data_IF_480399752333
#
_entry.id   IF_480399752333
#
_cell.length_a   1.000
_cell.length_b   1.000
_cell.length_c   1.000
_cell.angle_alpha   90.00
_cell.angle_beta   90.00
_cell.angle_gamma   90.00
#
_symmetry.space_group_name_H-M   'P 1'
#
loop_
_entity.id
_entity.type
_entity.pdbx_description
1 polymer ?
#
# COMPACT_ATOMS: atom_id res chain seq x y z
N UNK A 1 10.11 -3.15 -8.82
CA UNK A 1 11.29 -3.50 -9.08
C UNK A 1 12.21 -4.13 -8.25
N UNK A 2 12.89 -4.66 -8.79
CA UNK A 2 14.13 -5.34 -7.89
C UNK A 2 15.63 -4.61 -8.34
N UNK A 3 15.90 -3.83 -7.47
CA UNK A 3 17.15 -3.24 -7.34
C UNK A 3 18.28 -4.06 -7.00
N UNK A 4 17.76 -4.67 -6.06
CA UNK A 4 18.83 -5.72 -5.11
C UNK A 4 18.15 -6.78 -4.56
N UNK A 5 19.09 -7.36 -3.80
CA UNK A 5 18.32 -8.64 -3.23
C UNK A 5 17.91 -8.16 -1.29
N UNK A 6 18.42 -6.98 -1.03
CA UNK A 6 17.84 -6.36 0.18
C UNK A 6 16.74 -5.91 0.24
N UNK A 7 15.98 -5.71 -1.00
CA UNK A 7 14.86 -4.75 -0.60
C UNK A 7 13.66 -5.98 -0.34
N UNK A 8 12.29 -5.54 0.45
CA UNK A 8 11.74 -6.36 1.32
C UNK A 8 10.71 -7.74 0.87
N UNK A 9 10.76 -7.50 -0.47
CA UNK A 9 9.82 -8.25 -1.18
C UNK A 9 10.55 -9.34 -1.44
N UNK A 10 12.06 -8.51 -2.09
CA UNK A 10 13.15 -9.92 -2.67
C UNK A 10 13.14 -10.76 -1.72
N UNK A 11 13.95 -10.36 -0.37
CA UNK A 11 13.90 -11.24 0.86
C UNK A 11 12.82 -11.94 1.70
N UNK A 12 11.24 -11.59 1.13
CA UNK A 12 10.14 -12.01 1.58
C UNK A 12 9.63 -12.30 0.70
N UNK A 13 9.08 -13.16 -0.45
CA UNK A 13 8.33 -13.76 -1.06
C UNK A 13 6.96 -14.40 -0.33
N UNK A 14 7.11 -14.95 0.58
CA UNK A 14 5.64 -14.93 1.09
C UNK A 14 5.05 -13.58 1.47
N UNK A 15 3.83 -13.07 1.29
CA UNK A 15 2.70 -12.67 1.79
C UNK A 15 2.78 -12.36 3.08
N UNK A 16 2.60 -13.78 3.98
CA UNK A 16 2.39 -13.81 5.19
C UNK A 16 3.73 -13.66 6.10
N UNK A 17 5.08 -14.10 5.45
CA UNK A 17 6.58 -14.03 5.83
C UNK A 17 6.76 -12.51 5.91
N UNK A 18 6.36 -11.76 4.78
CA UNK A 18 6.79 -10.13 4.19
C UNK A 18 6.06 -9.19 5.84
N UNK A 19 4.65 -9.38 6.14
CA UNK A 19 3.92 -9.09 7.09
C UNK A 19 4.31 -9.31 8.25
N UNK A 20 4.99 -10.72 8.34
CA UNK A 20 5.13 -10.62 9.56
C UNK A 20 6.34 -10.14 10.14
N UNK A 21 7.84 -10.52 9.30
CA UNK A 21 8.97 -10.14 9.81
C UNK A 21 9.18 -9.20 8.91
N UNK A 22 9.31 -8.10 8.29
CA UNK A 22 9.09 -6.92 7.72
C UNK A 22 8.09 -5.90 8.19
N UNK A 23 6.70 -5.94 7.59
CA UNK A 23 6.06 -4.57 8.42
C UNK A 23 5.70 -4.93 9.63
N UNK A 24 5.15 -6.22 10.56
CA UNK A 24 5.11 -5.80 11.96
C UNK A 24 6.26 -5.70 12.91
N UNK A 25 7.32 -6.06 12.37
CA UNK A 25 8.77 -5.97 12.85
C UNK A 25 9.15 -4.32 12.76
N UNK A 26 8.68 -3.89 11.80
CA UNK A 26 8.85 -2.12 11.25
C UNK A 26 8.12 -1.35 12.09
N UNK A 27 6.95 -1.96 12.67
CA UNK A 27 5.81 -0.92 13.01
C UNK A 27 6.13 -1.16 14.73
N UNK A 28 6.63 -2.30 14.88
CA UNK A 28 7.41 -2.93 16.60
C UNK A 28 8.44 -2.33 16.87
N UNK A 29 9.68 -1.99 16.23
CA UNK A 29 10.71 -0.96 16.21
C UNK A 29 10.29 0.07 16.29
N UNK A 30 9.31 0.86 14.95
CA UNK A 30 8.95 2.60 15.24
C UNK A 30 7.92 2.36 16.36
N UNK A 31 7.12 2.18 16.99
CA UNK A 31 5.91 2.24 17.81
C UNK A 31 6.91 3.16 19.42
N UNK A 32 7.83 2.47 19.79
CA UNK A 32 8.65 3.35 20.71
C UNK A 32 8.94 4.94 20.97
N UNK A 33 9.33 4.84 19.81
CA UNK A 33 9.80 6.26 19.27
C UNK A 33 8.90 7.14 18.79
N UNK A 34 7.44 7.19 18.89
CA UNK A 34 6.37 7.95 18.88
C UNK A 34 5.70 8.69 19.85
N UNK A 35 5.92 9.74 20.07
CA UNK A 35 5.79 10.83 21.17
C UNK A 35 4.34 10.19 21.55
N UNK A 36 3.76 11.30 22.87
CA UNK A 36 2.60 11.01 23.20
C UNK A 36 2.05 11.84 22.58
N UNK A 37 0.68 11.46 22.11
CA UNK A 37 0.06 12.33 21.13
C UNK A 37 0.51 12.94 19.94
N UNK A 38 1.79 12.03 19.09
CA UNK A 38 2.45 11.83 18.07
C UNK A 38 1.34 11.13 17.03
N UNK A 39 1.23 10.94 15.87
CA UNK A 39 0.75 10.39 14.78
C UNK A 39 1.83 8.94 14.06
N UNK A 40 1.52 7.82 13.61
CA UNK A 40 1.68 7.75 12.66
C UNK A 40 0.83 7.01 11.47
N UNK A 41 1.94 7.55 10.18
CA UNK A 41 0.88 7.52 9.22
C UNK A 41 1.77 6.77 8.04
N UNK A 42 0.81 5.75 7.72
CA UNK A 42 1.33 4.39 7.18
C UNK A 42 0.66 4.21 5.25
N UNK A 43 1.10 4.96 4.48
CA UNK A 43 0.71 4.83 2.85
C UNK A 43 1.10 3.52 2.68
N UNK A 44 0.10 2.50 2.80
CA UNK A 44 0.16 1.13 1.84
C UNK A 44 -1.44 0.61 1.94
N UNK A 45 -1.58 0.20 0.52
CA UNK A 45 -2.27 -0.98 0.36
C UNK A 45 -2.38 -2.21 0.12
N UNK A 46 -3.25 -2.91 -0.25
CA UNK A 46 -3.27 -4.28 -0.62
C UNK A 46 -3.00 -4.32 -2.15
N UNK A 47 -1.88 -5.54 -2.27
CA UNK A 47 -1.63 -5.34 -3.68
C UNK A 47 -2.53 -6.63 -4.67
N UNK A 48 -2.64 -6.65 -5.39
CA UNK A 48 -2.87 -7.31 -6.66
C UNK A 48 -1.81 -7.96 -7.51
N UNK A 49 -1.60 -9.52 -7.69
CA UNK A 49 -0.95 -9.52 -8.18
C UNK A 49 -0.89 -11.21 -8.83
N UNK A 50 -0.79 -11.37 -9.87
CA UNK A 50 -0.61 -12.46 -11.04
C UNK A 50 0.82 -13.08 -11.50
N UNK A 51 1.83 -12.11 -10.33
CA UNK A 51 2.99 -12.04 -10.72
C UNK A 51 3.66 -13.63 -10.32
N UNK A 52 4.78 -14.38 -10.99
CA UNK A 52 5.48 -15.64 -10.97
C UNK A 52 6.04 -15.69 -9.43
N UNK A 53 5.91 -14.88 -9.11
CA UNK A 53 7.12 -13.68 -7.85
C UNK A 53 6.41 -14.61 -6.25
N UNK A 54 4.78 -14.46 -7.08
CA UNK A 54 4.27 -15.04 -5.06
C UNK A 54 3.74 -16.53 -5.69
N UNK A 55 3.62 -17.49 -4.78
CA UNK A 55 2.93 -18.70 -5.03
C UNK A 55 0.93 -18.33 -4.98
N UNK A 56 1.40 -17.24 -4.38
CA UNK A 56 -0.48 -16.22 -4.11
C UNK A 56 -1.05 -15.46 -4.83
N UNK A 57 -1.53 -15.88 -5.78
CA UNK A 57 -2.66 -15.03 -6.97
C UNK A 57 -3.54 -14.37 -6.87
N UNK A 58 -4.08 -13.23 -7.31
CA UNK A 58 -5.17 -12.29 -6.63
C UNK A 58 -4.54 -11.01 -5.73
N UNK A 59 -5.53 -10.49 -4.72
CA UNK A 59 -5.11 -10.13 -4.00
C UNK A 59 -4.60 -10.50 -2.90
N UNK A 60 -3.31 -9.56 -2.51
CA UNK A 60 -2.60 -10.01 -1.15
C UNK A 60 -3.10 -8.69 -0.27
N UNK A 61 -3.53 -9.02 0.77
CA UNK A 61 -3.79 -8.65 2.26
C UNK A 61 -2.57 -8.04 3.25
N UNK A 62 -2.62 -6.70 3.11
CA UNK A 62 -1.50 -6.32 4.16
C UNK A 62 -2.12 -5.23 4.97
N UNK A 63 -3.49 -4.70 4.37
CA UNK A 63 -4.01 -3.27 5.47
C UNK A 63 -4.48 -4.12 6.52
N UNK A 64 -5.48 -5.23 6.46
CA UNK A 64 -6.23 -5.74 7.49
C UNK A 64 -4.90 -6.23 8.46
N UNK A 65 -4.05 -7.06 7.96
CA UNK A 65 -3.05 -7.85 9.19
C UNK A 65 -2.14 -6.73 9.70
N UNK A 66 -2.09 -5.64 9.17
CA UNK A 66 -1.31 -4.06 9.11
C UNK A 66 -2.29 -3.66 10.88
N UNK A 67 -3.54 -3.03 10.71
CA UNK A 67 -4.64 -2.91 11.38
C UNK A 67 -4.64 -3.38 12.46
N UNK A 68 -4.91 -4.82 12.64
CA UNK A 68 -5.22 -5.77 13.61
C UNK A 68 -3.68 -6.01 14.44
N UNK A 69 -2.70 -5.79 14.03
CA UNK A 69 -1.21 -5.86 14.58
C UNK A 69 -0.92 -4.29 15.19
N UNK A 70 -1.21 -3.26 14.83
CA UNK A 70 -1.85 -1.62 15.15
C UNK A 70 -2.49 -1.77 16.18
N UNK A 71 -3.45 -2.79 16.46
CA UNK A 71 -4.71 -2.74 17.58
C UNK A 71 -4.30 -3.50 18.44
N UNK A 72 -2.84 -4.19 18.66
CA UNK A 72 -2.26 -5.14 19.48
C UNK A 72 -1.64 -3.95 20.66
N UNK A 73 -0.96 -2.95 20.33
CA UNK A 73 -0.58 -2.04 20.75
C UNK A 73 -1.77 -1.28 22.00
N UNK A 74 -1.56 -1.12 23.49
CA UNK A 74 -2.69 -0.42 24.37
C UNK A 74 -2.87 0.96 24.03
N UNK A 75 -1.29 1.50 23.99
CA UNK A 75 -1.64 2.90 23.78
C UNK A 75 -2.06 3.18 22.15
N UNK A 76 -2.42 2.81 21.49
CA UNK A 76 -2.67 2.91 19.84
C UNK A 76 -4.12 3.45 19.84
N UNK A 77 -4.41 4.47 18.95
CA UNK A 77 -5.41 4.47 18.73
C UNK A 77 -5.96 5.01 17.16
N UNK A 78 -6.93 3.88 16.34
CA UNK A 78 -6.96 4.77 15.55
C UNK A 78 -7.66 5.59 14.75
N UNK A 79 -7.04 6.56 14.09
CA UNK A 79 -7.75 8.08 13.76
C UNK A 79 -8.37 8.02 12.43
N UNK A 80 -8.31 6.79 11.24
CA UNK A 80 -8.62 7.02 10.73
C UNK A 80 -8.20 6.44 9.02
N UNK A 81 -8.38 6.62 8.03
CA UNK A 81 -7.79 6.79 6.48
C UNK A 81 -8.14 7.87 5.76
N UNK A 82 -7.25 8.75 5.28
CA UNK A 82 -7.05 9.81 4.46
C UNK A 82 -6.46 8.90 3.03
N UNK A 83 -7.82 9.25 2.20
CA UNK A 83 -7.37 9.24 0.50
C UNK A 83 -6.53 10.02 -0.10
N UNK A 84 -5.38 9.87 -0.43
CA UNK A 84 -4.26 10.41 -1.22
C UNK A 84 -4.72 10.18 -2.44
N UNK A 85 -5.10 11.44 -3.51
CA UNK A 85 -5.21 11.62 -4.43
C UNK A 85 -4.04 11.19 -5.73
N UNK A 86 -4.66 9.94 -6.60
CA UNK A 86 -3.31 9.99 -7.14
C UNK A 86 -2.97 10.82 -8.48
N UNK A 87 -1.67 11.38 -9.07
CA UNK A 87 -1.98 12.07 -10.24
C UNK A 87 -2.29 10.89 -11.57
N UNK A 88 -3.36 11.18 -12.49
CA UNK A 88 -3.98 10.45 -13.32
C UNK A 88 -2.29 10.59 -14.47
N UNK A 89 -1.99 9.06 -14.79
CA UNK A 89 -1.10 9.13 -15.61
C UNK A 89 -1.77 8.65 -16.86
N UNK A 90 -1.01 9.37 -17.82
CA UNK A 90 -1.87 9.13 -19.06
C UNK A 90 -1.90 7.76 -19.77
N UNK A 91 -1.12 6.91 -19.36
CA UNK A 91 -1.10 5.71 -20.19
C UNK A 91 -1.79 4.42 -19.13
N UNK A 92 -2.69 5.24 -18.02
CA UNK A 92 -2.89 4.50 -16.77
C UNK A 92 -4.55 3.77 -16.65
N UNK A 93 -5.07 4.36 -17.88
CA UNK A 93 -6.10 3.58 -18.35
C UNK A 93 -7.12 3.17 -16.93
N UNK A 94 -7.17 3.92 -15.82
CA UNK A 94 -7.97 3.52 -14.74
C UNK A 94 -7.54 2.54 -14.17
N UNK A 95 -7.37 1.45 -14.32
CA UNK A 95 -6.91 0.04 -13.94
C UNK A 95 -5.41 -0.36 -14.60
N UNK A 96 -5.63 0.19 -15.66
CA UNK A 96 -4.57 -0.46 -16.23
C UNK A 96 -2.80 0.17 -16.64
N UNK A 97 -2.24 -0.47 -17.12
CA UNK A 97 -1.44 -0.50 -17.45
C UNK A 97 -1.26 -0.60 -18.96
N UNK A 98 -1.57 0.58 -19.48
CA UNK A 98 -1.51 0.33 -20.67
C UNK A 98 0.04 0.83 -20.97
N UNK A 99 0.71 -0.52 -20.61
CA UNK A 99 2.02 -0.23 -21.29
C UNK A 99 2.53 0.11 -22.19
N UNK A 100 2.28 -0.87 -23.32
CA UNK A 100 2.20 -0.66 -24.98
C UNK A 100 1.51 0.69 -25.81
N UNK A 101 0.25 1.40 -25.09
CA UNK A 101 -0.21 2.38 -25.64
C UNK A 101 0.01 3.59 -25.30
N UNK A 102 1.11 3.96 -24.47
CA UNK A 102 1.62 5.14 -24.48
C UNK A 102 0.48 6.23 -23.88
N UNK A 103 0.62 7.75 -24.69
CA UNK A 103 -0.18 8.48 -24.33
C UNK A 103 -0.77 8.52 -25.82
N UNK A 104 -1.68 7.28 -26.00
CA UNK A 104 -2.76 7.75 -27.07
C UNK A 104 -3.79 8.38 -26.81
N UNK A 105 -4.71 8.77 -28.03
CA UNK A 105 -5.93 9.77 -27.91
C UNK A 105 -6.86 8.47 -26.87
N UNK A 106 -6.72 7.36 -27.12
CA UNK A 106 -7.71 6.65 -26.36
C UNK A 106 -7.58 6.36 -25.39
N UNK A 107 -6.32 5.85 -24.82
CA UNK A 107 -6.08 6.36 -23.07
C UNK A 107 -6.45 7.77 -22.41
N UNK A 108 -6.04 8.68 -22.65
CA UNK A 108 -6.85 9.67 -22.64
C UNK A 108 -8.08 10.36 -22.23
N UNK A 109 -8.52 9.65 -23.71
CA UNK A 109 -10.32 9.66 -23.04
C UNK A 109 -10.57 8.47 -22.22
N UNK A 110 -9.41 7.75 -21.78
CA UNK A 110 -10.50 6.60 -21.13
C UNK A 110 -10.27 7.70 -19.51
N UNK A 111 -8.81 8.37 -19.76
CA UNK A 111 -8.96 8.95 -18.41
C UNK A 111 -9.22 9.55 -17.93
N UNK A 112 -10.20 10.65 -19.15
CA UNK A 112 -11.22 11.73 -18.85
C UNK A 112 -12.83 10.88 -18.38
N UNK A 113 -12.76 9.73 -19.19
CA UNK A 113 -14.33 9.14 -18.82
C UNK A 113 -14.15 8.89 -17.04
N UNK A 114 -12.72 7.80 -16.40
CA UNK A 114 -12.52 7.70 -15.27
C UNK A 114 -12.46 8.81 -14.31
N UNK A 115 -12.43 10.05 -14.73
CA UNK A 115 -12.21 11.24 -13.99
C UNK A 115 -13.03 11.15 -12.77
N UNK A 116 -14.11 10.98 -12.73
CA UNK A 116 -14.82 10.18 -11.72
C UNK A 116 -14.36 9.68 -10.68
N UNK A 117 -13.63 8.42 -10.50
CA UNK A 117 -13.29 7.43 -10.23
C UNK A 117 -12.02 7.85 -10.11
N UNK A 118 -11.76 8.29 -8.70
CA UNK A 118 -10.97 8.68 -7.65
C UNK A 118 -9.91 7.89 -7.34
N UNK A 119 -8.68 7.29 -7.80
CA UNK A 119 -8.05 6.41 -7.04
C UNK A 119 -6.81 6.79 -6.14
N UNK A 120 -7.55 6.87 -4.85
CA UNK A 120 -7.03 7.24 -3.99
C UNK A 120 -5.97 5.97 -3.27
N UNK A 121 -4.75 6.63 -2.64
CA UNK A 121 -3.95 5.50 -2.02
C UNK A 121 -4.63 5.71 -0.41
N UNK A 122 -4.31 4.85 0.40
CA UNK A 122 -5.02 4.98 1.70
C UNK A 122 -3.67 5.62 2.42
N UNK A 123 -3.71 6.35 3.51
CA UNK A 123 -3.16 6.50 4.22
C UNK A 123 -3.65 6.04 5.38
N UNK A 124 -3.23 5.32 6.49
CA UNK A 124 -3.89 4.80 7.75
C UNK A 124 -2.95 5.65 8.50
N UNK A 125 -3.90 6.39 9.66
CA UNK A 125 -3.70 7.01 10.52
C UNK A 125 -3.63 6.41 11.96
N UNK A 126 -2.52 5.95 12.69
CA UNK A 126 -2.66 5.77 14.32
C UNK A 126 -2.11 7.12 15.26
N UNK A 127 -2.98 7.30 16.44
CA UNK A 127 -2.26 8.22 17.56
C UNK A 127 -1.94 7.35 18.63
N UNK A 128 -0.89 7.72 19.37
CA UNK A 128 -0.37 7.29 20.60
C UNK A 128 -0.67 7.93 21.50
N UNK A 129 -1.58 7.66 22.65
CA UNK A 129 -2.19 8.11 23.29
C UNK A 129 -1.13 8.28 24.94
#
# INVERSE_FOLDING_TARGET
YSYDDTQSWVRYKDIDAWNKMFLQTTLENLWPSVKRGGYVMINISDVYTNSKWSTERGWLEICNPMNDFMDTFKDSEYRGCIGMELAKRPNSGGAGTAKSDGYTEEALQKAKETKDKVFCEPIWVWQKK
#
